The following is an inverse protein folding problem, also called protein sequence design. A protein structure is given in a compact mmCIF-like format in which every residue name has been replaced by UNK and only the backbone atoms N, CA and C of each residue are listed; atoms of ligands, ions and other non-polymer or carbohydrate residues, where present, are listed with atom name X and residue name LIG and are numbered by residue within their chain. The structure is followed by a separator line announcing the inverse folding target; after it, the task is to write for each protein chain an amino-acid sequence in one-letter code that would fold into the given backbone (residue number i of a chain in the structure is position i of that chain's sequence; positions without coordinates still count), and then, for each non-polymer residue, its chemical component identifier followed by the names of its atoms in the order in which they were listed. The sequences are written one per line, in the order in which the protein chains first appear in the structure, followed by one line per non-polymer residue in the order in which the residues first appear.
data_IF_281843540058
#
_entry.id   IF_281843540058
#
_cell.length_a   1.000
_cell.length_b   1.000
_cell.length_c   1.000
_cell.angle_alpha   90.00
_cell.angle_beta   90.00
_cell.angle_gamma   90.00
#
_symmetry.space_group_name_H-M   'P 1'
#
loop_
_entity.id
_entity.type
_entity.pdbx_description
1 polymer ?
#
# COMPACT_ATOMS: atom_id res chain seq x y z
N UNK A 1 -12.82 9.73 -20.53
CA UNK A 1 -13.10 9.22 -19.56
C UNK A 1 -12.22 8.63 -18.49
N UNK A 2 -11.89 8.81 -16.95
CA UNK A 2 -10.97 8.51 -16.12
C UNK A 2 -11.71 7.59 -15.13
N UNK A 3 -10.71 6.35 -15.09
CA UNK A 3 -11.05 5.62 -13.89
C UNK A 3 -9.97 5.79 -12.86
N UNK A 4 -10.01 6.23 -11.69
CA UNK A 4 -8.79 6.34 -10.58
C UNK A 4 -9.47 4.88 -9.43
N UNK A 5 -8.80 3.98 -9.72
CA UNK A 5 -8.52 3.05 -8.64
C UNK A 5 -8.10 2.87 -7.42
N UNK A 6 -8.50 2.51 -6.12
CA UNK A 6 -7.55 2.03 -5.23
C UNK A 6 -6.73 1.11 -5.76
N UNK A 7 -5.76 0.55 -4.84
CA UNK A 7 -5.01 -0.44 -4.98
C UNK A 7 -5.45 -1.40 -3.76
N UNK A 8 -5.11 -1.20 -3.00
CA UNK A 8 -5.77 -2.46 -1.53
C UNK A 8 -6.84 -2.32 -1.35
N UNK A 9 -7.53 -3.62 -1.22
CA UNK A 9 -9.14 -3.83 -1.14
C UNK A 9 -9.73 -3.77 -2.56
N UNK A 10 -9.37 -3.71 -3.78
CA UNK A 10 -9.86 -3.13 -5.12
C UNK A 10 -9.16 -3.86 -6.01
N UNK A 11 -7.91 -3.82 -6.78
CA UNK A 11 -7.00 -4.48 -7.33
C UNK A 11 -6.56 -5.60 -6.74
N UNK A 12 -5.96 -5.02 -5.80
CA UNK A 12 -5.29 -6.08 -4.39
C UNK A 12 -5.94 -7.18 -3.38
N UNK A 13 -6.04 -8.21 -3.12
CA UNK A 13 -6.46 -8.56 -1.54
C UNK A 13 -5.41 -7.89 -0.87
N UNK A 14 -5.94 -7.74 0.47
CA UNK A 14 -5.00 -7.19 1.94
C UNK A 14 -5.83 -7.67 2.90
N UNK A 15 -4.62 -8.31 3.28
CA UNK A 15 -4.91 -9.02 4.60
C UNK A 15 -3.96 -8.77 5.92
N UNK A 16 -4.43 -9.02 7.08
CA UNK A 16 -3.31 -8.86 7.93
C UNK A 16 -2.95 -9.56 8.82
N UNK A 17 -3.40 -11.11 8.32
CA UNK A 17 -3.11 -11.84 9.11
C UNK A 17 -1.64 -11.98 9.06
N UNK A 18 -0.47 -11.82 8.00
CA UNK A 18 0.60 -12.41 8.64
C UNK A 18 1.34 -11.23 9.36
N UNK A 19 1.18 -9.74 9.32
CA UNK A 19 1.55 -8.96 10.60
C UNK A 19 1.03 -9.32 11.56
N UNK A 20 -0.23 -9.79 12.05
CA UNK A 20 -1.16 -10.03 13.24
C UNK A 20 0.00 -11.28 13.30
N UNK A 21 0.20 -12.29 12.85
CA UNK A 21 0.98 -13.39 13.12
C UNK A 21 2.26 -13.14 13.55
N UNK A 22 2.82 -12.55 12.87
CA UNK A 22 4.21 -11.94 13.54
C UNK A 22 4.24 -11.14 14.59
N UNK A 23 3.63 -10.51 14.87
CA UNK A 23 3.49 -9.34 16.10
C UNK A 23 3.19 -10.01 17.45
N UNK A 24 2.14 -11.54 17.42
CA UNK A 24 1.85 -12.32 18.43
C UNK A 24 2.82 -13.02 18.31
N UNK A 25 3.95 -13.37 17.70
CA UNK A 25 4.86 -14.71 17.99
C UNK A 25 5.70 -13.65 18.95
N UNK A 26 6.02 -12.07 18.41
CA UNK A 26 6.57 -11.55 19.34
C UNK A 26 6.67 -10.87 20.62
N UNK A 27 4.77 -11.16 20.69
CA UNK A 27 5.00 -10.67 21.92
C UNK A 27 4.11 -11.83 22.80
N UNK A 28 3.72 -12.78 22.74
CA UNK A 28 3.36 -14.08 23.36
C UNK A 28 1.89 -13.95 23.85
N UNK A 29 1.84 -14.25 24.94
CA UNK A 29 0.53 -14.39 25.74
C UNK A 29 -0.10 -12.53 25.90
N UNK A 30 1.14 -11.71 25.96
CA UNK A 30 0.46 -10.12 26.41
C UNK A 30 -0.13 -9.51 24.70
N UNK A 31 -0.23 -11.03 23.90
CA UNK A 31 -0.47 -9.71 22.50
C UNK A 31 -2.45 -10.27 22.43
N UNK A 32 -2.93 -10.79 23.21
CA UNK A 32 -4.24 -10.85 23.40
C UNK A 32 -5.03 -9.42 24.28
N UNK A 33 -3.77 -8.66 25.37
CA UNK A 33 -4.75 -7.99 26.23
C UNK A 33 -4.06 -6.40 25.44
N UNK A 34 -3.53 -5.92 24.98
CA UNK A 34 -3.09 -4.98 23.95
C UNK A 34 -2.40 -4.98 22.55
N UNK A 35 -3.21 -4.77 21.57
CA UNK A 35 -3.26 -5.05 20.11
C UNK A 35 -2.65 -4.11 19.73
N UNK A 36 -1.43 -4.32 19.63
CA UNK A 36 -0.44 -3.38 19.40
C UNK A 36 0.23 -2.41 18.07
N UNK A 37 -1.03 -2.51 17.38
CA UNK A 37 -1.13 -1.92 16.16
C UNK A 37 -1.02 -0.34 15.95
N UNK A 38 -1.77 0.20 17.45
CA UNK A 38 -2.12 1.26 17.83
C UNK A 38 -0.97 1.87 18.25
N UNK A 39 -0.03 1.05 18.84
CA UNK A 39 1.09 1.28 19.59
C UNK A 39 2.69 1.89 18.42
N UNK A 40 1.97 1.22 17.36
CA UNK A 40 2.90 1.41 16.17
C UNK A 40 2.36 2.39 14.80
N UNK A 41 0.98 2.60 14.98
CA UNK A 41 0.13 3.02 13.90
C UNK A 41 0.84 4.76 13.21
N UNK A 42 1.71 5.59 14.23
CA UNK A 42 2.14 6.58 14.06
C UNK A 42 3.45 6.58 13.09
N UNK A 43 4.19 5.68 13.25
CA UNK A 43 5.06 5.11 12.72
C UNK A 43 5.01 4.23 11.62
N UNK A 44 3.98 3.80 11.38
CA UNK A 44 3.12 3.10 9.92
C UNK A 44 2.23 4.39 9.55
N UNK A 45 1.56 5.23 9.95
CA UNK A 45 1.44 6.45 8.79
C UNK A 45 2.37 7.45 8.47
N UNK A 46 3.83 7.46 9.08
CA UNK A 46 4.54 7.98 8.46
C UNK A 46 5.10 7.57 7.41
N UNK A 47 5.32 6.00 7.40
CA UNK A 47 5.91 5.21 6.54
C UNK A 47 5.15 5.27 5.19
N UNK A 48 3.78 5.16 5.66
CA UNK A 48 2.80 4.89 4.70
C UNK A 48 2.60 6.51 3.58
N UNK A 49 3.16 7.43 4.09
CA UNK A 49 3.78 8.82 3.38
C UNK A 49 4.72 8.76 2.91
N UNK A 50 5.49 8.11 3.15
CA UNK A 50 7.21 8.06 2.74
C UNK A 50 8.14 8.90 3.72
N UNK A 51 7.63 9.75 5.05
CA UNK A 51 8.55 10.07 5.52
C UNK A 51 9.31 9.69 6.94
N UNK A 52 9.33 8.39 6.81
CA UNK A 52 9.95 7.13 7.50
C UNK A 52 10.17 5.61 6.89
N UNK A 53 11.57 5.31 7.04
CA UNK A 53 11.38 3.55 6.42
C UNK A 53 10.77 2.61 7.33
N UNK A 54 10.67 1.60 6.90
CA UNK A 54 9.65 0.02 7.67
C UNK A 54 10.60 -0.16 8.90
N UNK A 55 11.72 -0.06 8.38
CA UNK A 55 12.90 -0.13 10.17
C UNK A 55 12.66 1.02 11.51
N UNK A 56 11.77 2.40 11.37
CA UNK A 56 11.17 3.01 11.90
C UNK A 56 10.02 2.32 12.85
N UNK A 57 9.41 1.83 11.93
CA UNK A 57 8.25 0.88 12.76
C UNK A 57 8.79 -0.58 13.24
N UNK A 58 9.51 -1.25 12.71
CA UNK A 58 10.50 -1.93 13.86
C UNK A 58 11.12 -1.82 15.25
N UNK A 59 11.75 0.03 14.78
CA UNK A 59 12.04 0.72 16.57
C UNK A 59 10.58 0.50 16.92
N UNK A 60 10.01 1.20 16.63
CA UNK A 60 8.35 1.55 17.63
C UNK A 60 7.78 0.31 18.01
N UNK A 61 8.16 -0.70 17.48
CA UNK A 61 7.50 -2.10 17.98
C UNK A 61 8.69 -2.43 18.68
N UNK A 62 9.64 -2.45 19.10
CA UNK A 62 10.71 -2.79 20.41
C UNK A 62 10.50 -1.87 21.41
N UNK A 63 10.19 -0.19 21.62
CA UNK A 63 10.03 0.20 22.13
C UNK A 63 8.78 -0.25 23.03
N UNK A 64 7.79 -0.70 22.52
CA UNK A 64 6.89 -1.22 23.00
C UNK A 64 7.23 -2.79 23.55
N UNK A 65 8.46 -3.69 23.13
CA UNK A 65 9.01 -5.11 23.69
C UNK A 65 8.76 -5.94 22.50
N UNK A 66 7.98 -5.46 21.91
CA UNK A 66 8.15 -6.58 20.61
C UNK A 66 9.69 -6.42 19.31
N UNK A 67 10.93 -7.39 19.65
CA UNK A 67 11.55 -7.33 18.96
C UNK A 67 11.59 -8.31 18.01
N UNK A 68 11.45 -7.67 16.64
CA UNK A 68 11.10 -8.11 15.22
C UNK A 68 12.41 -7.60 14.37
N UNK A 69 12.97 -8.56 13.67
CA UNK A 69 13.64 -8.15 12.87
C UNK A 69 12.88 -7.45 11.48
N UNK A 70 13.71 -6.33 11.43
CA UNK A 70 13.51 -5.80 10.13
C UNK A 70 13.17 -6.23 8.74
N UNK A 71 13.70 -7.55 8.61
CA UNK A 71 13.73 -8.55 7.16
C UNK A 71 12.02 -9.47 7.26
N UNK A 72 11.74 -10.02 8.56
CA UNK A 72 10.67 -10.70 8.98
C UNK A 72 9.78 -9.69 8.89
N UNK A 73 9.74 -8.33 9.53
CA UNK A 73 8.68 -7.36 9.40
C UNK A 73 8.31 -7.36 7.86
N UNK A 74 9.91 -6.97 6.57
CA UNK A 74 9.30 -6.32 5.64
C UNK A 74 8.21 -8.36 4.88
N UNK A 75 9.10 -9.28 5.13
CA UNK A 75 8.29 -10.41 4.66
C UNK A 75 7.32 -10.13 4.80
N UNK A 76 6.54 -10.43 6.44
CA UNK A 76 5.04 -10.13 6.28
C UNK A 76 4.25 -9.35 5.97
N UNK A 77 4.79 -7.84 5.79
CA UNK A 77 4.50 -6.75 5.13
C UNK A 77 4.14 -7.25 3.74
N UNK A 78 4.88 -7.53 2.50
CA UNK A 78 4.70 -8.03 1.52
C UNK A 78 3.61 -9.40 1.75
N UNK A 79 3.79 -10.11 2.36
CA UNK A 79 2.74 -11.38 2.27
C UNK A 79 0.90 -10.66 2.88
N UNK A 80 0.99 -9.53 2.92
CA UNK A 80 -0.41 -9.23 3.41
C UNK A 80 -1.10 -8.33 2.42
N UNK A 81 -0.60 -8.57 1.12
CA UNK A 81 -0.83 -8.55 -0.58
C UNK A 81 -0.68 -9.96 -1.53
N UNK A 82 -1.78 -10.94 -0.92
CA UNK A 82 -1.39 -12.32 -1.70
C UNK A 82 -1.62 -12.68 -2.94
N UNK A 83 -2.43 -11.86 -3.60
CA UNK A 83 -2.56 -11.37 -4.92
C UNK A 83 -3.63 -10.66 -5.37
N UNK A 84 -3.93 -10.73 -6.71
CA UNK A 84 -5.01 -9.49 -7.26
C UNK A 84 -6.13 -9.93 -7.79
N UNK A 85 -7.01 -9.08 -7.76
CA UNK A 85 -8.09 -9.43 -8.31
C UNK A 85 -8.43 -9.66 -9.71
N UNK A 86 -8.08 -10.91 -10.31
CA UNK A 86 -8.23 -10.96 -11.58
C UNK A 86 -9.57 -10.40 -12.95
N UNK A 87 -10.72 -10.65 -11.92
CA UNK A 87 -11.75 -9.67 -12.45
C UNK A 87 -11.71 -8.62 -12.88
N UNK A 88 -11.05 -7.82 -11.68
CA UNK A 88 -10.71 -6.43 -12.01
C UNK A 88 -9.24 -5.54 -12.87
N UNK A 89 -8.76 -6.92 -12.88
CA UNK A 89 -7.86 -6.71 -13.53
C UNK A 89 -8.42 -6.79 -15.71
N UNK A 90 -9.06 -7.70 -15.89
CA UNK A 90 -9.68 -8.12 -17.15
C UNK A 90 -10.42 -6.95 -17.39
N UNK A 91 -11.52 -5.83 -15.97
CA UNK A 91 -11.79 -4.94 -16.52
C UNK A 91 -11.23 -3.88 -16.91
N UNK A 92 -9.96 -3.81 -16.15
CA UNK A 92 -9.01 -2.34 -16.97
C UNK A 92 -8.28 -2.59 -18.19
N UNK A 93 -8.16 -4.03 -18.76
CA UNK A 93 -7.77 -4.08 -19.83
C UNK A 93 -8.48 -3.96 -20.85
N UNK A 94 -10.61 -4.11 -20.33
CA UNK A 94 -11.42 -3.79 -21.36
C UNK A 94 -11.33 -1.93 -21.12
N UNK A 95 -11.64 -1.73 -20.41
CA UNK A 95 -11.88 -0.41 -20.24
C UNK A 95 -10.51 0.82 -20.98
N UNK A 96 -9.44 -0.17 -21.27
CA UNK A 96 -8.41 0.55 -21.82
C UNK A 96 -8.27 0.48 -23.13
N UNK A 97 -8.29 -0.48 -23.45
CA UNK A 97 -9.13 -1.10 -24.71
C UNK A 97 -10.25 0.01 -25.44
N UNK A 98 -11.28 0.80 -24.70
CA UNK A 98 -12.42 1.25 -25.01
C UNK A 98 -11.66 2.96 -25.15
N UNK A 99 -10.61 3.12 -24.89
CA UNK A 99 -10.08 4.50 -24.72
C UNK A 99 -9.89 5.45 -23.08
N UNK A 100 -10.62 4.45 -22.30
CA UNK A 100 -10.54 4.97 -21.13
C UNK A 100 -9.21 5.19 -20.18
N UNK A 101 -8.64 6.13 -19.61
CA UNK A 101 -7.23 6.00 -18.56
C UNK A 101 -7.84 5.29 -17.69
N UNK A 102 -6.99 4.51 -16.97
CA UNK A 102 -7.05 3.73 -16.11
C UNK A 102 -5.65 4.18 -14.73
N UNK A 103 -5.74 4.90 -14.05
CA UNK A 103 -4.97 5.31 -12.71
C UNK A 103 -5.02 4.61 -11.20
N UNK A 104 -3.99 4.30 -10.71
CA UNK A 104 -4.27 3.92 -9.02
C UNK A 104 -3.84 5.26 -8.49
N UNK A 105 -4.47 5.24 -7.52
CA UNK A 105 -4.23 6.34 -6.38
C UNK A 105 -4.36 5.58 -4.64
N UNK A 106 -3.08 5.25 -4.46
CA UNK A 106 -2.93 4.21 -2.67
C UNK A 106 -2.55 4.72 -2.06
N UNK A 107 -2.68 4.63 -0.76
CA UNK A 107 -2.14 4.70 0.53
C UNK A 107 -1.30 3.89 0.44
N UNK A 108 -0.36 3.85 0.59
CA UNK A 108 0.73 2.82 0.27
C UNK A 108 2.35 2.93 0.36
N UNK A 109 3.20 2.13 0.71
CA UNK A 109 4.92 2.21 1.14
C UNK A 109 5.24 1.51 -0.22
N UNK A 110 6.95 1.62 -0.19
CA UNK A 110 7.69 1.77 -1.35
C UNK A 110 8.09 0.26 -1.16
N UNK A 111 8.14 -0.42 -0.34
CA UNK A 111 7.87 -1.80 -0.04
C UNK A 111 6.84 -2.37 -0.36
N UNK A 112 5.74 -2.24 -0.37
CA UNK A 112 4.65 -2.69 -1.34
C UNK A 112 4.08 -2.44 -3.05
N UNK A 113 4.73 -1.28 -3.04
CA UNK A 113 5.32 -1.00 -5.05
C UNK A 113 5.88 -2.00 -5.20
N UNK A 114 7.66 -1.94 -4.55
CA UNK A 114 8.30 -3.17 -5.04
C UNK A 114 8.05 -4.57 -4.73
N UNK A 115 7.11 -4.54 -4.14
CA UNK A 115 6.29 -6.15 -4.38
C UNK A 115 5.50 -5.98 -5.37
N UNK A 116 4.82 -5.93 -5.26
CA UNK A 116 3.89 -5.72 -6.64
C UNK A 116 4.24 -5.64 -7.76
N UNK A 117 4.98 -5.10 -8.27
CA UNK A 117 6.04 -4.55 -9.37
C UNK A 117 6.80 -6.04 -9.74
N UNK A 118 7.13 -6.90 -8.86
CA UNK A 118 8.03 -7.88 -8.92
C UNK A 118 6.96 -9.35 -9.05
N UNK A 119 6.03 -9.24 -8.17
CA UNK A 119 5.33 -10.22 -8.30
C UNK A 119 4.02 -10.58 -9.27
N UNK A 120 3.28 -8.73 -9.32
CA UNK A 120 2.39 -8.66 -10.27
C UNK A 120 2.47 -7.81 -11.35
N UNK A 121 3.58 -7.45 -12.27
CA UNK A 121 4.30 -6.75 -13.26
C UNK A 121 2.76 -7.05 -14.51
N UNK A 122 3.08 -7.84 -15.13
CA UNK A 122 1.59 -7.67 -16.34
C UNK A 122 0.40 -7.03 -15.81
N UNK A 123 0.00 -7.22 -14.09
CA UNK A 123 -1.62 -6.76 -14.15
C UNK A 123 -1.11 -5.33 -13.74
N UNK A 124 -0.13 -4.95 -12.75
CA UNK A 124 0.50 -3.25 -12.68
C UNK A 124 0.19 -2.69 -13.60
N UNK A 125 0.65 -3.48 -15.48
CA UNK A 125 1.06 -2.56 -16.30
C UNK A 125 -0.41 -2.14 -17.05
N UNK A 126 -1.32 -2.75 -15.89
CA UNK A 126 -3.10 -2.19 -16.30
C UNK A 126 -3.08 -0.90 -15.93
N UNK A 127 -2.65 -0.54 -14.95
CA UNK A 127 -2.13 1.52 -15.11
C UNK A 127 -1.44 2.04 -16.02
N UNK A 128 -2.00 3.18 -17.08
CA UNK A 128 -1.12 3.76 -17.43
C UNK A 128 -0.76 5.03 -16.35
N UNK A 129 -0.92 5.34 -15.12
CA UNK A 129 -0.41 5.68 -13.75
C UNK A 129 -0.48 5.57 -12.80
N UNK A 130 0.44 5.05 -11.78
CA UNK A 130 0.55 4.91 -10.39
C UNK A 130 0.38 5.97 -9.34
N UNK A 131 -0.26 5.95 -8.63
CA UNK A 131 0.10 7.54 -7.99
C UNK A 131 0.16 7.17 -6.21
N UNK A 132 1.03 7.40 -5.57
CA UNK A 132 1.22 6.97 -4.45
C UNK A 132 1.44 7.94 -3.16
N UNK A 133 0.93 7.09 -2.11
CA UNK A 133 0.91 8.10 -1.19
C UNK A 133 2.44 9.14 -0.57
N UNK A 134 3.33 7.58 -0.53
CA UNK A 134 4.76 7.75 -0.25
C UNK A 134 5.07 8.35 -1.05
N UNK A 135 5.06 8.31 -2.45
CA UNK A 135 5.59 9.61 -3.65
C UNK A 135 5.51 10.79 -3.41
N UNK A 136 3.92 11.16 -3.09
CA UNK A 136 3.05 12.51 -3.20
C UNK A 136 3.45 13.03 -1.41
N UNK A 137 3.78 12.31 -0.59
CA UNK A 137 4.27 12.62 0.76
C UNK A 137 2.25 13.01 1.20
N UNK A 138 1.60 13.08 0.92
CA UNK A 138 0.32 12.82 0.78
C UNK A 138 -0.51 12.32 1.12
N UNK A 139 -1.91 11.29 1.79
CA UNK A 139 -2.69 10.16 1.57
C UNK A 139 -3.77 10.90 1.63
N UNK A 140 -4.84 9.40 0.90
CA UNK A 140 -6.57 9.54 1.51
C UNK A 140 -6.82 9.74 2.46
N UNK A 141 -8.19 10.34 2.98
CA UNK A 141 -8.85 10.73 2.22
C UNK A 141 -8.46 12.64 2.19
N UNK A 142 -7.06 13.30 2.29
CA UNK A 142 -6.85 14.20 2.25
C UNK A 142 -7.34 15.15 1.04
N UNK A 143 -7.66 16.45 0.86
CA UNK A 143 -8.48 17.06 -0.26
C UNK A 143 -7.07 16.61 -1.44
N UNK A 144 -6.04 17.27 -0.97
CA UNK A 144 -4.60 17.81 -1.21
C UNK A 144 -4.23 16.55 -2.14
N UNK A 145 -4.30 15.60 -1.53
CA UNK A 145 -4.24 13.71 -2.38
C UNK A 145 -4.67 14.19 -3.89
N UNK A 146 -5.79 14.21 -4.02
CA UNK A 146 -6.96 13.78 -5.12
C UNK A 146 -6.67 15.30 -5.42
N UNK A 147 -6.54 16.28 -5.50
CA UNK A 147 -6.09 17.50 -6.08
C UNK A 147 -4.46 17.67 -7.15
N UNK A 148 -3.54 16.44 -6.41
CA UNK A 148 -2.56 16.22 -6.68
C UNK A 148 -2.55 15.11 -8.34
N UNK A 149 -3.51 14.31 -8.03
CA UNK A 149 -4.07 13.53 -9.63
C UNK A 149 -4.49 13.98 -10.04
N UNK A 150 -5.86 14.96 -9.60
CA UNK A 150 -5.91 15.73 -10.98
C UNK A 150 -5.44 16.81 -11.59
N UNK A 151 -4.46 17.39 -10.88
CA UNK A 151 -3.53 18.36 -11.63
C UNK A 151 -2.90 17.60 -12.81
N UNK A 152 -1.98 16.22 -12.14
CA UNK A 152 -1.06 15.57 -13.02
C UNK A 152 -1.85 14.78 -14.74
N UNK A 153 -2.90 14.63 -14.27
CA UNK A 153 -3.85 13.86 -15.33
C UNK A 153 -4.36 14.99 -16.58
N UNK A 154 -4.81 16.28 -15.91
CA UNK A 154 -4.87 17.53 -16.86
C UNK A 154 -4.32 17.39 -17.33
N UNK A 155 -2.65 17.61 -17.02
CA UNK A 155 -1.45 17.81 -18.14
C UNK A 155 -1.28 16.88 -18.92
N UNK A 156 -1.42 15.64 -18.60
CA UNK A 156 -1.22 14.48 -19.59
C UNK A 156 -2.44 14.80 -20.85
N UNK A 157 -3.61 15.10 -20.52
CA UNK A 157 -4.72 15.32 -21.38
C UNK A 157 -4.13 16.78 -22.69
N UNK A 158 -2.84 17.51 -22.16
CA UNK A 158 -2.91 18.36 -22.94
C UNK A 158 -1.76 18.05 -23.98
N UNK A 159 -0.51 17.14 -24.02
CA UNK A 159 -0.10 16.61 -24.56
C UNK A 159 -0.60 15.40 -25.85
#
# INVERSE_FOLDING_TARGET
MIIISDLGGVFVHVTLQPITKLFRDAYGDRYAMDFPFSKVAEAVREFEVGKCGIVNVACAASDHGARIMTADLIAAWCAKIPHVHKDVVRLYTVQRALGTRVVAMSNTNDIHMNHMWREFRPEMSTFDAVYTSCEMGVAKPDREAFQMVFDSEREHDHD
#
